data_IF_285406505843
#
_entry.id   IF_285406505843
#
_cell.length_a   1.000
_cell.length_b   1.000
_cell.length_c   1.000
_cell.angle_alpha   90.00
_cell.angle_beta   90.00
_cell.angle_gamma   90.00
#
_symmetry.space_group_name_H-M   'P 1'
#
loop_
_entity.id
_entity.type
_entity.pdbx_description
1 polymer ?
#
# COMPACT_ATOMS: atom_id res chain seq x y z
N UNK A 1 -0.95 -19.96 -40.12
CA UNK A 1 -2.08 -19.74 -39.30
C UNK A 1 -2.06 -19.12 -37.73
N UNK A 2 -1.90 -17.60 -37.60
CA UNK A 2 -1.96 -17.35 -35.87
C UNK A 2 -3.21 -17.83 -35.21
N UNK A 3 -2.78 -18.30 -34.40
CA UNK A 3 -3.41 -19.05 -33.17
C UNK A 3 -4.05 -18.28 -32.79
N UNK A 4 -6.16 -17.75 -32.78
CA UNK A 4 -6.45 -17.01 -31.84
C UNK A 4 -7.15 -17.08 -30.87
N UNK A 5 -7.63 -16.66 -29.75
CA UNK A 5 -7.86 -17.16 -28.47
C UNK A 5 -9.64 -16.54 -28.86
N UNK A 6 -10.34 -17.80 -28.73
CA UNK A 6 -12.09 -17.79 -28.88
C UNK A 6 -12.53 -18.05 -27.40
N UNK A 7 -13.54 -17.62 -27.13
CA UNK A 7 -15.00 -18.21 -26.77
C UNK A 7 -14.76 -19.98 -26.10
N UNK A 8 -14.72 -20.92 -27.02
CA UNK A 8 -14.51 -21.84 -26.74
C UNK A 8 -13.08 -22.18 -25.67
N UNK A 9 -12.15 -21.85 -26.33
CA UNK A 9 -10.46 -21.94 -25.38
C UNK A 9 -10.62 -21.46 -24.28
N UNK A 10 -11.07 -19.71 -24.47
CA UNK A 10 -11.37 -19.13 -23.01
C UNK A 10 -12.31 -19.71 -21.79
N UNK A 11 -13.37 -20.52 -22.42
CA UNK A 11 -14.12 -21.04 -21.25
C UNK A 11 -13.10 -22.22 -20.95
N UNK A 12 -12.69 -23.15 -22.00
CA UNK A 12 -11.43 -24.41 -21.20
C UNK A 12 -10.67 -23.55 -20.13
N UNK A 13 -9.97 -22.81 -20.56
CA UNK A 13 -9.18 -22.17 -19.81
C UNK A 13 -9.83 -21.73 -18.59
N UNK A 14 -10.98 -20.86 -18.58
CA UNK A 14 -11.33 -20.69 -17.13
C UNK A 14 -11.99 -22.13 -16.31
N UNK A 15 -12.63 -23.08 -16.95
CA UNK A 15 -12.72 -24.17 -16.11
C UNK A 15 -11.72 -25.06 -15.57
N UNK A 16 -10.20 -25.05 -16.32
CA UNK A 16 -9.26 -25.17 -15.67
C UNK A 16 -8.50 -24.44 -14.85
N UNK A 17 -8.67 -23.38 -14.65
CA UNK A 17 -8.05 -22.53 -14.04
C UNK A 17 -9.18 -22.56 -12.58
N UNK A 18 -10.33 -22.75 -12.55
CA UNK A 18 -10.73 -23.20 -11.47
C UNK A 18 -11.01 -24.32 -10.66
N UNK A 19 -10.68 -25.76 -11.62
CA UNK A 19 -10.63 -26.91 -10.82
C UNK A 19 -9.32 -27.18 -10.53
N UNK A 20 -8.23 -26.46 -10.92
CA UNK A 20 -7.12 -26.46 -10.42
C UNK A 20 -6.94 -25.16 -9.16
N UNK A 21 -7.42 -24.22 -8.67
CA UNK A 21 -7.90 -23.72 -7.79
C UNK A 21 -8.64 -24.30 -6.56
N UNK A 22 -9.38 -24.90 -7.27
CA UNK A 22 -10.27 -25.93 -6.11
C UNK A 22 -9.11 -27.00 -5.12
N UNK A 23 -8.96 -27.96 -6.29
CA UNK A 23 -8.19 -29.28 -6.06
C UNK A 23 -6.47 -29.20 -5.84
N UNK A 24 -5.81 -28.03 -6.62
CA UNK A 24 -4.13 -28.51 -6.12
C UNK A 24 -3.71 -29.54 -6.94
N UNK A 25 -4.70 -29.99 -7.98
CA UNK A 25 -4.49 -31.39 -8.66
C UNK A 25 -4.06 -30.68 -10.07
N UNK A 26 -3.35 -31.25 -11.28
CA UNK A 26 -2.80 -31.39 -13.03
C UNK A 26 -4.49 -31.66 -13.42
N UNK A 27 -4.89 -31.05 -14.05
CA UNK A 27 -6.46 -30.74 -14.88
C UNK A 27 -6.31 -31.83 -15.90
N UNK A 28 -7.21 -32.45 -16.01
CA UNK A 28 -7.19 -33.60 -17.02
C UNK A 28 -8.14 -32.79 -18.22
N UNK A 29 -8.51 -33.56 -19.49
CA UNK A 29 -9.80 -33.22 -20.00
C UNK A 29 -10.56 -33.37 -20.39
N UNK A 30 -10.54 -35.03 -19.50
CA UNK A 30 -11.75 -36.17 -18.90
C UNK A 30 -12.44 -34.96 -17.71
N UNK A 31 -12.13 -34.40 -16.60
CA UNK A 31 -11.86 -33.80 -15.70
C UNK A 31 -13.02 -32.17 -16.01
N UNK A 32 -12.12 -32.07 -17.26
CA UNK A 32 -12.81 -30.12 -17.75
C UNK A 32 -14.39 -30.86 -18.45
N UNK A 33 -14.30 -32.00 -19.25
CA UNK A 33 -15.47 -32.65 -20.05
C UNK A 33 -16.92 -32.52 -18.75
N UNK A 34 -16.54 -33.17 -17.53
CA UNK A 34 -17.64 -33.09 -16.47
C UNK A 34 -18.23 -32.05 -15.65
N UNK A 35 -17.24 -31.13 -16.14
CA UNK A 35 -17.59 -29.86 -15.28
C UNK A 35 -18.01 -28.66 -15.74
N UNK A 36 -18.48 -28.85 -17.40
CA UNK A 36 -18.60 -28.08 -18.11
C UNK A 36 -19.96 -28.08 -18.69
N UNK A 37 -20.71 -26.90 -18.88
CA UNK A 37 -21.74 -27.12 -19.76
C UNK A 37 -21.84 -26.77 -21.55
N UNK A 38 -19.99 -26.75 -21.80
CA UNK A 38 -19.47 -26.90 -22.87
C UNK A 38 -20.05 -28.19 -24.12
N UNK A 39 -20.86 -29.20 -23.54
CA UNK A 39 -21.24 -29.99 -24.36
C UNK A 39 -20.08 -30.58 -25.35
N UNK A 40 -18.69 -30.92 -24.96
CA UNK A 40 -17.65 -31.28 -26.06
C UNK A 40 -16.97 -32.52 -25.46
N UNK A 41 -16.76 -33.36 -26.21
CA UNK A 41 -15.91 -34.63 -26.16
C UNK A 41 -14.44 -34.41 -25.51
N UNK A 42 -14.19 -35.46 -24.33
CA UNK A 42 -12.80 -35.38 -23.88
C UNK A 42 -11.43 -35.32 -25.28
N UNK A 43 -11.50 -35.78 -26.29
CA UNK A 43 -10.94 -35.82 -27.55
C UNK A 43 -10.81 -34.08 -27.77
N UNK A 44 -11.87 -33.70 -28.19
CA UNK A 44 -11.89 -32.14 -28.42
C UNK A 44 -11.36 -31.18 -27.21
N UNK A 45 -11.76 -31.35 -26.43
CA UNK A 45 -11.29 -30.77 -24.94
C UNK A 45 -9.52 -30.93 -25.11
N UNK A 46 -9.08 -32.32 -25.42
CA UNK A 46 -7.68 -32.16 -25.47
C UNK A 46 -7.05 -31.46 -26.48
N UNK A 47 -7.31 -31.58 -27.66
CA UNK A 47 -6.94 -30.81 -29.21
C UNK A 47 -7.09 -29.28 -28.31
N UNK A 48 -8.16 -28.51 -28.14
CA UNK A 48 -7.72 -27.21 -27.45
C UNK A 48 -7.01 -27.06 -26.46
N UNK A 49 -6.77 -27.83 -25.57
CA UNK A 49 -5.51 -28.11 -24.46
C UNK A 49 -4.51 -27.86 -24.79
N UNK A 50 -3.97 -28.29 -25.69
CA UNK A 50 -2.73 -28.72 -27.07
C UNK A 50 -2.23 -27.57 -27.06
N UNK A 51 -3.43 -26.52 -28.01
CA UNK A 51 -3.75 -25.23 -28.77
C UNK A 51 -3.30 -24.04 -27.61
N UNK A 52 -3.97 -24.40 -26.07
CA UNK A 52 -3.80 -23.50 -25.22
C UNK A 52 -2.47 -23.86 -24.49
N UNK A 53 -1.64 -24.76 -24.31
CA UNK A 53 -0.26 -24.80 -24.02
C UNK A 53 0.84 -24.33 -25.24
N UNK A 54 0.22 -24.30 -26.38
CA UNK A 54 1.54 -23.74 -27.44
C UNK A 54 1.04 -22.74 -27.36
N UNK A 55 -0.02 -21.73 -27.03
CA UNK A 55 0.31 -20.37 -26.54
C UNK A 55 0.23 -19.58 -25.42
N UNK A 56 1.20 -20.60 -24.58
CA UNK A 56 1.70 -20.25 -23.34
C UNK A 56 0.58 -20.01 -22.18
N UNK A 57 -0.61 -20.45 -22.19
CA UNK A 57 -1.45 -20.28 -21.50
C UNK A 57 -1.90 -21.64 -20.05
N UNK A 58 -1.40 -22.63 -20.59
CA UNK A 58 -1.12 -23.88 -19.47
C UNK A 58 -0.02 -24.37 -19.97
N UNK A 59 0.66 -25.31 -18.92
CA UNK A 59 1.88 -25.98 -18.75
C UNK A 59 1.72 -27.50 -18.41
N UNK A 60 2.18 -28.26 -19.24
CA UNK A 60 2.01 -29.56 -18.42
C UNK A 60 3.35 -30.08 -18.11
N UNK A 61 3.16 -29.78 -16.40
CA UNK A 61 4.81 -30.45 -15.62
C UNK A 61 4.99 -31.42 -15.31
N UNK A 62 4.38 -32.72 -15.92
CA UNK A 62 4.89 -33.71 -16.55
C UNK A 62 4.41 -34.80 -17.60
N UNK A 63 5.10 -35.16 -18.42
CA UNK A 63 4.93 -35.93 -19.82
C UNK A 63 3.06 -37.04 -19.21
N UNK A 64 3.16 -37.40 -18.05
CA UNK A 64 1.63 -38.40 -17.60
C UNK A 64 0.58 -37.66 -16.91
N UNK A 65 1.00 -35.79 -16.41
CA UNK A 65 0.24 -35.17 -15.35
C UNK A 65 -1.06 -34.30 -16.82
N UNK A 66 -1.93 -33.88 -15.95
CA UNK A 66 -2.77 -33.15 -16.86
C UNK A 66 -2.14 -31.73 -17.19
N UNK A 67 -2.60 -30.75 -16.98
CA UNK A 67 -2.53 -29.30 -17.08
C UNK A 67 -2.56 -28.41 -16.23
N UNK A 68 -1.74 -27.80 -15.69
CA UNK A 68 -1.63 -26.08 -14.88
C UNK A 68 -1.70 -24.98 -15.59
N UNK A 69 -2.53 -24.19 -14.97
CA UNK A 69 -2.04 -22.54 -15.48
C UNK A 69 -0.52 -22.67 -15.52
N UNK A 70 -0.69 -21.25 -16.54
CA UNK A 70 0.83 -20.28 -16.43
C UNK A 70 0.20 -19.40 -15.67
N UNK A 71 1.23 -18.50 -15.30
CA UNK A 71 1.21 -16.78 -15.09
C UNK A 71 0.14 -16.16 -16.36
N UNK A 72 0.81 -16.24 -17.45
CA UNK A 72 -0.31 -15.56 -18.26
C UNK A 72 -1.39 -16.38 -18.23
N UNK A 73 -1.78 -17.75 -18.01
CA UNK A 73 -3.11 -18.20 -17.93
C UNK A 73 -4.07 -17.62 -16.39
N UNK A 74 -3.06 -17.25 -15.63
CA UNK A 74 -3.47 -16.42 -14.72
C UNK A 74 -3.83 -14.59 -14.85
N UNK A 75 -3.18 -13.97 -15.78
CA UNK A 75 -3.08 -12.91 -15.68
C UNK A 75 -4.21 -12.93 -16.91
N UNK A 76 -4.67 -13.56 -17.56
CA UNK A 76 -5.80 -13.74 -18.55
C UNK A 76 -7.21 -13.35 -17.94
N UNK A 77 -6.94 -14.35 -17.02
CA UNK A 77 -7.92 -14.96 -16.32
C UNK A 77 -8.69 -13.68 -15.25
N UNK A 78 -7.69 -12.65 -14.38
CA UNK A 78 -7.60 -11.94 -13.75
C UNK A 78 -8.50 -10.95 -14.52
N UNK A 79 -7.93 -10.55 -15.81
CA UNK A 79 -8.06 -9.41 -16.18
C UNK A 79 -9.39 -9.24 -17.08
N UNK A 80 -10.07 -10.66 -16.84
CA UNK A 80 -11.61 -11.00 -17.75
C UNK A 80 -12.26 -10.66 -16.53
N UNK A 81 -12.17 -11.15 -14.96
CA UNK A 81 -12.67 -11.03 -13.47
C UNK A 81 -12.59 -9.30 -13.42
N UNK A 82 -11.68 -8.75 -13.57
CA UNK A 82 -11.94 -7.44 -13.47
C UNK A 82 -12.98 -6.44 -14.12
N UNK A 83 -12.77 -7.13 -15.56
CA UNK A 83 -13.38 -6.29 -16.50
C UNK A 83 -15.30 -6.47 -16.22
N UNK A 84 -15.55 -7.54 -15.50
CA UNK A 84 -16.68 -7.91 -15.13
C UNK A 84 -17.52 -6.92 -14.21
N UNK A 85 -16.43 -6.83 -12.77
CA UNK A 85 -16.36 -5.85 -11.26
C UNK A 85 -16.09 -4.27 -11.63
N UNK A 86 -16.01 -3.85 -12.48
CA UNK A 86 -16.11 -2.66 -12.97
C UNK A 86 -17.50 -2.05 -12.99
N UNK A 87 -18.54 -2.33 -13.48
CA UNK A 87 -19.89 -2.95 -13.40
C UNK A 87 -20.52 -2.51 -11.77
N UNK A 88 -19.73 -3.36 -10.96
CA UNK A 88 -20.31 -3.38 -9.30
C UNK A 88 -20.23 -2.20 -8.61
N UNK A 89 -18.82 -1.50 -8.91
CA UNK A 89 -18.43 -0.86 -7.72
C UNK A 89 -18.41 0.15 -7.54
N UNK A 90 -19.61 1.05 -8.13
CA UNK A 90 -19.52 2.67 -7.87
C UNK A 90 -20.21 2.91 -6.57
N UNK A 91 -20.55 1.95 -5.94
CA UNK A 91 -21.47 2.59 -4.66
C UNK A 91 -20.63 2.42 -3.05
N UNK A 92 -19.79 2.09 -3.59
CA UNK A 92 -18.99 1.85 -1.62
C UNK A 92 -17.89 2.62 -1.44
N UNK A 93 -17.96 4.61 -1.77
CA UNK A 93 -16.73 5.41 -1.79
C UNK A 93 -17.24 6.23 -0.65
N UNK A 94 -18.53 6.24 0.29
CA UNK A 94 -18.67 7.27 1.30
C UNK A 94 -18.51 6.45 2.58
N UNK A 95 -17.54 6.00 3.01
CA UNK A 95 -17.49 5.52 4.43
C UNK A 95 -16.32 5.27 4.40
N UNK A 96 -15.77 6.52 5.03
CA UNK A 96 -14.23 6.43 6.12
C UNK A 96 -14.06 8.26 6.38
N UNK A 97 -14.51 9.10 7.28
CA UNK A 97 -14.32 10.06 7.49
C UNK A 97 -14.66 10.28 9.22
N UNK A 98 -14.25 9.85 10.05
CA UNK A 98 -13.72 10.87 11.67
C UNK A 98 -13.31 10.30 12.16
N UNK A 99 -11.79 10.98 12.86
CA UNK A 99 -11.40 10.90 14.03
C UNK A 99 -10.01 9.99 14.03
N UNK A 100 -8.95 10.85 14.46
CA UNK A 100 -7.60 9.97 14.26
C UNK A 100 -7.60 9.14 15.16
N UNK A 101 -8.04 9.03 16.28
CA UNK A 101 -8.00 7.98 17.47
C UNK A 101 -8.73 6.77 16.97
N UNK A 102 -9.64 6.57 15.89
CA UNK A 102 -10.38 5.73 15.30
C UNK A 102 -9.88 4.68 14.09
N UNK A 103 -9.02 5.57 13.64
CA UNK A 103 -8.38 5.26 12.39
C UNK A 103 -7.91 3.75 12.38
N UNK A 104 -6.60 4.09 13.50
CA UNK A 104 -5.58 2.68 14.16
C UNK A 104 -6.66 1.38 14.12
N UNK A 105 -7.62 1.37 14.55
CA UNK A 105 -8.50 0.61 15.20
C UNK A 105 -9.59 -0.06 13.87
N UNK A 106 -9.95 1.07 13.25
CA UNK A 106 -10.37 0.66 11.95
C UNK A 106 -9.91 0.10 11.10
N UNK A 107 -8.60 0.46 10.67
CA UNK A 107 -7.80 -0.34 9.77
C UNK A 107 -7.29 -1.31 10.23
N UNK A 108 -6.92 -1.63 11.92
CA UNK A 108 -6.74 -3.34 12.31
C UNK A 108 -7.83 -3.95 12.06
N UNK A 109 -8.89 -3.82 11.88
CA UNK A 109 -10.67 -4.57 11.93
C UNK A 109 -10.39 -5.23 10.01
N UNK A 110 -10.11 -3.84 9.21
CA UNK A 110 -10.31 -4.08 7.60
C UNK A 110 -9.29 -5.30 7.51
N UNK A 111 -8.23 -5.01 7.89
CA UNK A 111 -7.22 -6.14 7.72
C UNK A 111 -7.56 -7.54 8.37
N UNK A 112 -8.42 -7.66 9.55
CA UNK A 112 -8.29 -8.93 9.92
C UNK A 112 -9.39 -9.27 9.29
N UNK A 113 -11.10 -8.15 9.10
CA UNK A 113 -11.78 -8.73 7.61
C UNK A 113 -11.87 -9.73 6.59
N UNK A 114 -10.18 -8.67 5.94
CA UNK A 114 -9.96 -8.64 4.95
C UNK A 114 -9.32 -11.04 5.03
N UNK A 115 -8.32 -10.85 6.16
CA UNK A 115 -7.90 -11.92 6.13
C UNK A 115 -8.75 -13.04 6.49
N UNK A 116 -9.67 -12.68 7.10
CA UNK A 116 -10.47 -14.09 7.79
C UNK A 116 -11.48 -14.61 6.43
N UNK A 117 -12.03 -13.19 5.89
CA UNK A 117 -13.13 -13.73 4.54
C UNK A 117 -12.36 -14.20 3.43
N UNK A 118 -10.71 -14.13 3.15
CA UNK A 118 -10.24 -14.30 2.14
C UNK A 118 -8.91 -15.77 2.07
N UNK A 119 -9.03 -16.05 4.01
CA UNK A 119 -7.71 -16.75 3.71
C UNK A 119 -6.49 -16.63 3.72
N UNK A 120 -6.03 -15.25 3.26
CA UNK A 120 -4.69 -15.13 2.88
C UNK A 120 -4.63 -14.32 4.10
N UNK A 121 -2.94 -13.73 4.18
CA UNK A 121 -1.96 -12.55 4.97
C UNK A 121 -2.34 -11.52 4.36
N UNK A 122 -3.06 -10.18 4.78
CA UNK A 122 -3.55 -9.10 4.63
C UNK A 122 -2.72 -7.52 5.35
N UNK A 123 -2.13 -7.32 4.41
CA UNK A 123 -1.78 -5.96 5.09
C UNK A 123 -2.38 -4.57 4.47
N UNK A 124 -2.31 -3.64 5.35
CA UNK A 124 -3.39 -2.23 5.59
C UNK A 124 -2.18 -1.66 5.64
N UNK A 125 -2.17 -0.36 5.01
CA UNK A 125 -1.15 0.99 5.63
C UNK A 125 -2.22 1.79 5.70
N UNK A 126 -1.27 3.07 6.80
CA UNK A 126 -1.76 4.40 7.04
C UNK A 126 -2.23 5.36 5.80
N UNK A 127 -2.90 5.87 5.05
CA UNK A 127 -2.71 6.46 3.94
C UNK A 127 -1.68 7.83 4.53
N UNK A 128 -0.41 7.39 3.43
CA UNK A 128 0.47 8.46 3.43
C UNK A 128 0.32 9.61 2.80
N UNK A 129 0.37 10.46 3.99
CA UNK A 129 0.31 11.96 2.72
C UNK A 129 1.93 12.80 2.71
N UNK A 130 2.02 12.12 1.35
CA UNK A 130 3.60 12.42 0.60
C UNK A 130 3.68 14.13 0.90
N UNK A 131 3.12 15.02 0.35
CA UNK A 131 2.90 16.37 1.41
C UNK A 131 1.86 16.60 2.78
N UNK A 132 3.33 16.90 3.38
CA UNK A 132 2.81 17.64 4.74
C UNK A 132 2.61 19.08 4.41
N UNK A 133 2.60 20.32 4.12
CA UNK A 133 2.24 21.62 4.31
C UNK A 133 1.85 21.68 5.91
N UNK A 134 2.74 22.78 6.10
CA UNK A 134 2.91 23.21 7.67
C UNK A 134 1.75 24.74 7.41
N UNK A 135 0.18 24.84 7.73
CA UNK A 135 -0.44 25.40 8.02
C UNK A 135 -0.33 26.47 8.55
N UNK A 136 0.23 26.71 10.10
CA UNK A 136 0.74 27.45 10.89
C UNK A 136 1.48 27.21 12.12
N UNK A 137 2.67 28.15 12.74
CA UNK A 137 3.25 28.14 13.30
C UNK A 137 2.93 28.63 14.54
N UNK A 138 2.48 28.67 16.17
CA UNK A 138 2.26 29.17 17.16
C UNK A 138 2.95 28.99 18.41
N UNK A 139 3.58 30.83 18.18
CA UNK A 139 4.78 30.50 19.51
C UNK A 139 3.87 31.31 21.30
N UNK A 140 3.84 30.62 22.01
CA UNK A 140 3.31 31.09 23.17
C UNK A 140 3.92 30.94 24.47
N UNK A 141 3.95 31.98 25.36
CA UNK A 141 4.91 32.24 26.60
C UNK A 141 3.94 31.65 27.52
N UNK A 142 4.56 30.51 28.13
CA UNK A 142 4.04 29.99 29.60
C UNK A 142 4.13 30.45 30.67
N UNK A 143 6.07 31.04 31.02
CA UNK A 143 6.19 31.43 31.96
C UNK A 143 7.89 32.05 31.36
N UNK A 144 8.03 32.61 32.16
CA UNK A 144 9.17 33.87 31.71
C UNK A 144 10.69 33.46 31.15
N UNK A 145 10.82 31.59 31.55
CA UNK A 145 11.87 30.77 31.01
C UNK A 145 11.11 30.36 29.77
N UNK A 146 10.02 29.77 29.54
CA UNK A 146 9.55 28.87 28.74
C UNK A 146 8.51 28.93 27.74
N UNK A 147 8.29 28.44 26.80
CA UNK A 147 7.68 28.93 25.40
C UNK A 147 7.21 27.29 24.81
N UNK A 148 5.99 27.80 24.67
CA UNK A 148 4.62 26.73 23.68
C UNK A 148 5.21 27.10 22.46
N UNK A 149 5.55 25.88 22.03
CA UNK A 149 5.27 25.65 20.29
C UNK A 149 4.47 25.61 19.80
N UNK A 150 3.54 25.18 19.21
CA UNK A 150 2.57 24.53 18.69
C UNK A 150 2.23 25.22 16.86
N UNK A 151 2.99 23.77 16.64
CA UNK A 151 2.66 22.96 14.75
C UNK A 151 1.53 22.80 14.36
N UNK A 152 1.31 23.30 13.30
CA UNK A 152 -0.45 22.51 12.61
C UNK A 152 0.19 22.24 11.47
N UNK A 153 -0.29 20.64 10.80
CA UNK A 153 0.11 20.30 9.50
C UNK A 153 -0.95 19.86 8.87
N UNK A 154 -1.14 20.07 7.53
CA UNK A 154 -2.09 19.40 7.03
C UNK A 154 -2.30 17.99 7.82
N UNK A 155 -3.57 17.32 7.12
CA UNK A 155 -3.84 16.01 7.78
C UNK A 155 -4.50 16.19 9.36
N UNK A 156 -4.66 17.58 9.74
CA UNK A 156 -4.59 18.16 11.04
C UNK A 156 -4.74 17.74 12.57
N UNK A 157 -2.96 17.48 12.35
CA UNK A 157 -1.86 16.72 12.56
C UNK A 157 -1.32 18.32 13.77
N UNK A 158 -1.20 18.03 14.79
CA UNK A 158 -0.98 19.26 16.31
C UNK A 158 0.31 18.30 16.51
N UNK A 159 1.33 19.33 16.57
CA UNK A 159 2.48 18.87 17.02
C UNK A 159 2.71 20.35 18.41
N UNK A 160 3.47 19.96 19.89
CA UNK A 160 3.55 20.89 20.72
C UNK A 160 4.84 20.12 21.16
N UNK A 161 5.34 21.23 21.61
CA UNK A 161 7.47 21.21 22.25
C UNK A 161 7.33 22.25 23.02
N UNK A 162 7.70 22.44 24.51
CA UNK A 162 7.92 23.17 25.03
C UNK A 162 9.28 23.59 25.03
N UNK A 163 10.21 24.89 24.48
CA UNK A 163 11.45 25.27 24.30
C UNK A 163 12.21 26.14 25.86
N UNK A 164 12.63 25.91 26.49
CA UNK A 164 13.47 26.43 27.54
C UNK A 164 14.16 27.86 26.94
N UNK A 165 13.48 29.40 27.87
CA UNK A 165 14.26 30.16 27.13
C UNK A 165 15.56 30.69 28.36
N UNK A 166 16.91 30.49 27.65
CA UNK A 166 17.76 31.43 28.56
C UNK A 166 17.92 32.98 28.88
N UNK A 167 16.81 33.88 28.42
CA UNK A 167 16.65 34.89 28.51
C UNK A 167 15.20 34.99 28.40
N UNK A 168 14.39 35.83 29.03
CA UNK A 168 12.48 36.23 28.73
C UNK A 168 12.80 37.33 27.62
N UNK A 169 11.17 36.61 26.53
CA UNK A 169 11.23 37.61 25.39
C UNK A 169 10.67 38.69 26.36
N UNK A 170 11.02 39.70 25.47
CA UNK A 170 10.24 41.02 25.64
C UNK A 170 9.49 41.08 24.52
N UNK A 171 7.99 42.08 24.75
CA UNK A 171 6.64 42.19 24.56
C UNK A 171 6.38 41.84 23.21
N UNK A 172 7.73 42.85 22.06
CA UNK A 172 7.58 43.04 20.89
C UNK A 172 8.04 41.46 19.99
N UNK A 173 9.06 40.76 21.01
CA UNK A 173 9.95 39.55 20.58
C UNK A 173 9.26 38.61 19.93
N UNK A 174 8.19 38.32 20.51
CA UNK A 174 7.49 37.12 20.86
C UNK A 174 6.66 37.08 19.41
N UNK A 175 5.61 38.18 18.69
CA UNK A 175 5.37 38.65 17.30
C UNK A 175 6.14 38.67 16.74
N UNK A 176 6.90 38.89 17.00
CA UNK A 176 8.30 39.17 15.63
C UNK A 176 8.76 38.04 14.99
N UNK A 177 8.89 36.45 15.94
CA UNK A 177 9.37 35.40 16.07
C UNK A 177 7.86 34.61 15.22
N UNK A 178 6.48 35.14 15.86
CA UNK A 178 5.83 34.02 15.30
C UNK A 178 5.49 34.72 13.29
N UNK A 179 6.21 36.13 13.22
CA UNK A 179 5.73 36.15 12.00
C UNK A 179 6.60 36.33 11.09
N UNK A 180 8.02 35.91 11.62
CA UNK A 180 9.40 35.39 10.34
C UNK A 180 9.22 34.25 10.52
N UNK A 181 8.91 32.86 11.14
CA UNK A 181 7.98 31.60 11.07
C UNK A 181 7.01 31.07 9.99
N UNK A 182 6.23 32.28 9.99
CA UNK A 182 4.57 31.66 9.50
C UNK A 182 5.50 32.39 7.89
N UNK A 183 5.44 33.80 7.84
CA UNK A 183 6.04 33.98 6.92
C UNK A 183 7.41 33.14 5.87
N UNK A 184 8.21 32.45 6.72
CA UNK A 184 9.30 31.14 5.80
C UNK A 184 8.60 29.80 6.08
N UNK A 185 7.62 29.52 6.70
CA UNK A 185 7.43 28.05 6.32
C UNK A 185 5.69 27.89 6.30
N UNK A 186 4.71 29.15 6.49
CA UNK A 186 3.13 28.65 5.76
C UNK A 186 3.18 28.10 4.81
N UNK A 187 2.65 26.76 4.60
CA UNK A 187 1.96 26.25 2.92
C UNK A 187 3.24 25.84 2.31
N UNK A 188 4.97 25.80 2.88
CA UNK A 188 5.37 25.11 2.92
C UNK A 188 5.45 23.22 3.00
N UNK A 189 6.22 22.55 1.94
CA UNK A 189 6.30 20.98 2.23
C UNK A 189 7.34 20.82 3.55
N UNK A 190 7.03 20.23 4.24
CA UNK A 190 8.28 19.35 5.17
C UNK A 190 9.24 19.03 4.47
N UNK A 191 9.54 18.54 3.41
CA UNK A 191 10.51 17.94 2.55
C UNK A 191 11.43 19.21 1.92
N UNK A 192 10.80 20.35 1.84
CA UNK A 192 11.08 22.05 1.26
C UNK A 192 11.79 22.48 2.06
N UNK A 193 11.89 22.11 3.39
CA UNK A 193 12.55 22.76 4.70
C UNK A 193 14.09 22.11 4.76
N UNK A 194 14.88 22.85 3.97
CA UNK A 194 16.45 22.59 3.90
C UNK A 194 17.19 23.69 4.83
N UNK A 195 18.73 22.92 4.56
CA UNK A 195 19.75 24.30 5.19
C UNK A 195 19.52 25.65 4.95
N UNK A 196 19.44 25.96 3.75
CA UNK A 196 19.33 26.67 3.08
C UNK A 196 18.22 27.65 3.78
N UNK A 197 17.27 27.36 3.56
CA UNK A 197 16.02 27.93 4.32
C UNK A 197 16.29 28.21 6.19
N UNK A 198 16.57 27.20 6.40
CA UNK A 198 16.45 27.33 8.42
C UNK A 198 17.94 28.56 7.77
N UNK A 199 19.18 28.38 7.33
CA UNK A 199 19.87 29.04 7.51
C UNK A 199 19.48 30.73 7.21
N UNK A 200 18.67 31.16 6.19
CA UNK A 200 17.53 32.34 6.17
C UNK A 200 16.88 33.30 7.42
N UNK A 201 16.26 31.81 8.04
CA UNK A 201 15.05 31.84 8.87
C UNK A 201 15.58 32.79 10.36
N UNK A 202 17.23 31.88 10.15
CA UNK A 202 18.03 32.59 11.41
C UNK A 202 18.43 33.45 11.13
N UNK A 203 18.77 33.58 10.45
CA UNK A 203 19.82 35.30 9.97
C UNK A 203 18.44 36.27 10.25
N UNK A 204 17.17 36.01 9.44
CA UNK A 204 16.41 37.05 9.89
C UNK A 204 15.81 37.36 11.32
N UNK A 205 16.01 35.88 12.46
CA UNK A 205 15.79 36.07 13.80
C UNK A 205 17.03 36.71 14.41
N UNK A 206 18.10 37.12 13.72
CA UNK A 206 19.01 37.99 15.03
C UNK A 206 19.89 37.09 16.23
N UNK A 207 19.80 37.50 17.45
CA UNK A 207 20.23 36.89 18.49
C UNK A 207 18.85 35.79 18.79
N UNK A 208 18.25 35.43 18.23
CA UNK A 208 17.16 34.31 18.62
C UNK A 208 17.25 33.21 17.73
N UNK A 209 18.71 33.34 16.80
CA UNK A 209 18.25 31.85 16.03
C UNK A 209 18.41 30.56 16.37
N UNK A 210 19.22 30.30 18.15
CA UNK A 210 18.69 29.29 18.34
C UNK A 210 17.62 29.18 19.04
N UNK A 211 16.72 29.41 19.35
CA UNK A 211 15.16 29.35 19.32
C UNK A 211 14.66 28.72 18.30
N UNK A 212 14.92 29.59 16.97
CA UNK A 212 14.42 28.94 15.92
C UNK A 212 14.81 27.95 15.65
N UNK A 213 16.21 27.61 15.70
CA UNK A 213 16.75 26.20 15.85
C UNK A 213 16.25 24.92 15.97
N UNK A 214 15.55 25.70 17.64
CA UNK A 214 14.70 24.12 18.18
C UNK A 214 13.36 24.34 17.93
N UNK A 215 12.71 25.47 17.13
CA UNK A 215 11.72 25.31 17.12
C UNK A 215 11.43 24.48 15.11
N UNK A 216 12.83 24.69 14.34
CA UNK A 216 12.88 23.89 13.20
C UNK A 216 13.08 22.26 13.61
N UNK A 217 13.93 22.05 15.11
CA UNK A 217 13.77 20.94 15.37
C UNK A 217 12.65 20.15 15.46
N UNK A 218 11.90 20.48 16.15
CA UNK A 218 10.72 20.26 17.10
C UNK A 218 9.48 20.09 15.34
N UNK A 219 9.97 20.98 14.45
CA UNK A 219 9.06 20.60 13.10
C UNK A 219 9.61 19.51 12.35
N UNK A 220 11.00 19.07 13.03
CA UNK A 220 11.63 17.75 11.71
C UNK A 220 11.29 16.84 12.65
N UNK A 221 11.32 16.69 13.68
CA UNK A 221 10.88 15.56 14.94
C UNK A 221 9.74 15.23 14.44
N UNK A 222 8.31 16.10 14.40
CA UNK A 222 7.32 16.00 13.71
C UNK A 222 6.84 15.31 12.82
N UNK A 223 7.72 14.96 11.47
CA UNK A 223 8.10 14.70 10.37
C UNK A 223 8.37 12.98 10.39
N UNK A 224 9.35 13.11 11.28
CA UNK A 224 10.15 11.91 11.71
C UNK A 224 9.35 10.60 12.30
N UNK A 225 8.79 11.05 13.20
CA UNK A 225 7.64 10.69 13.90
C UNK A 225 6.79 9.82 13.22
N UNK A 226 6.43 10.45 11.84
CA UNK A 226 5.17 9.84 11.85
C UNK A 226 5.98 8.49 10.23
N UNK A 227 7.22 8.35 10.83
CA UNK A 227 7.96 7.03 9.89
C UNK A 227 7.72 5.85 10.51
N UNK A 228 6.88 5.94 11.46
CA UNK A 228 5.74 4.48 11.61
C UNK A 228 5.05 4.09 10.21
N UNK A 229 5.47 3.19 9.25
CA UNK A 229 4.76 3.14 8.29
C UNK A 229 2.98 2.58 8.55
N UNK A 230 2.87 2.29 9.34
CA UNK A 230 1.58 2.45 9.80
C UNK A 230 0.91 1.06 9.71
N UNK A 231 1.58 0.02 8.86
CA UNK A 231 1.16 -0.95 8.45
C UNK A 231 0.96 -1.97 9.14
N UNK A 232 -0.63 -2.48 9.22
CA UNK A 232 -1.47 -3.05 10.00
C UNK A 232 -1.69 -4.77 9.31
N UNK A 233 -0.97 -5.90 9.45
CA UNK A 233 -1.01 -7.45 9.35
C UNK A 233 -1.91 -7.97 9.63
N UNK A 234 -2.35 -8.96 9.31
CA UNK A 234 -3.77 -9.97 9.74
C UNK A 234 -3.53 -11.50 9.01
N UNK A 235 -3.61 -12.35 9.71
CA UNK A 235 -3.77 -13.63 8.72
C UNK A 235 -2.42 -13.93 8.15
N UNK A 236 -1.31 -13.78 8.97
CA UNK A 236 0.14 -14.09 8.74
C UNK A 236 0.33 -15.40 8.83
N UNK A 237 -0.39 -16.42 9.63
CA UNK A 237 -0.23 -17.79 9.64
C UNK A 237 -1.15 -18.09 8.18
N UNK A 238 -1.80 -17.43 7.77
CA UNK A 238 -2.76 -18.22 6.74
C UNK A 238 -1.48 -18.65 5.33
N UNK A 239 -0.34 -18.25 5.00
CA UNK A 239 0.43 -18.65 4.15
C UNK A 239 1.22 -19.55 4.13
N UNK A 240 0.91 -20.50 5.58
CA UNK A 240 1.43 -21.49 5.79
C UNK A 240 0.39 -23.12 5.65
N UNK A 241 -0.81 -22.64 4.57
CA UNK A 241 -1.99 -23.23 4.95
C UNK A 241 -1.86 -23.60 3.29
N UNK A 242 -0.50 -23.17 2.54
CA UNK A 242 -0.66 -23.72 1.07
C UNK A 242 0.47 -24.36 0.99
N UNK A 243 0.08 -25.54 0.11
CA UNK A 243 1.30 -26.73 0.09
C UNK A 243 2.54 -25.59 -1.08
N UNK A 244 1.81 -25.21 -2.04
CA UNK A 244 2.92 -24.45 -2.42
C UNK A 244 4.19 -23.80 -1.99
N UNK A 245 3.51 -23.56 -0.24
CA UNK A 245 4.73 -22.66 0.21
C UNK A 245 5.21 -23.33 1.14
N UNK A 246 5.19 -24.89 1.11
CA UNK A 246 6.14 -26.20 2.14
C UNK A 246 7.24 -25.85 1.69
N UNK A 247 7.74 -25.13 0.74
CA UNK A 247 9.20 -25.09 0.43
C UNK A 247 10.18 -23.78 1.82
N UNK A 248 10.75 -24.23 2.65
CA UNK A 248 11.16 -23.79 3.66
C UNK A 248 11.88 -22.37 3.04
N UNK A 249 13.14 -21.90 1.72
CA UNK A 249 13.68 -21.60 1.53
C UNK A 249 12.31 -20.45 0.94
N UNK A 250 11.27 -20.80 0.10
CA UNK A 250 10.44 -19.71 -0.06
C UNK A 250 9.17 -19.25 0.70
N UNK A 251 9.29 -20.08 1.80
CA UNK A 251 8.21 -19.35 3.28
C UNK A 251 9.48 -18.41 3.84
N UNK A 252 10.97 -18.27 3.89
CA UNK A 252 12.09 -17.55 4.54
C UNK A 252 11.92 -16.54 3.68
N UNK A 253 12.15 -16.65 2.30
CA UNK A 253 12.16 -15.11 1.47
C UNK A 253 11.11 -14.47 1.86
N UNK A 254 9.95 -14.92 2.02
CA UNK A 254 8.59 -14.43 2.32
C UNK A 254 8.18 -13.82 3.34
N UNK A 255 8.36 -14.31 4.38
CA UNK A 255 8.41 -13.62 5.86
C UNK A 255 8.91 -12.70 6.07
N UNK A 256 10.64 -12.77 5.23
CA UNK A 256 11.51 -11.85 5.94
C UNK A 256 11.33 -10.71 5.10
N UNK A 257 10.50 -10.76 3.60
CA UNK A 257 9.88 -9.86 2.85
C UNK A 257 8.61 -9.03 3.72
N UNK A 258 7.76 -9.57 4.33
CA UNK A 258 6.73 -9.11 5.07
C UNK A 258 6.95 -8.30 6.09
N UNK A 259 8.60 -8.64 6.95
CA UNK A 259 8.87 -8.03 8.07
C UNK A 259 9.31 -6.74 7.77
N UNK A 260 9.86 -6.67 6.68
CA UNK A 260 10.19 -5.19 6.28
C UNK A 260 9.19 -4.31 5.37
N UNK A 261 8.58 -4.38 6.33
CA UNK A 261 7.99 -2.94 6.21
C UNK A 261 7.76 -1.70 4.98
N UNK A 262 9.25 -1.52 4.81
CA UNK A 262 9.89 -0.45 4.03
C UNK A 262 9.53 -0.49 2.65
N UNK A 263 10.21 -1.84 2.14
CA UNK A 263 10.01 -2.21 1.39
C UNK A 263 8.61 -2.31 0.55
N UNK A 264 7.92 -2.67 1.31
CA UNK A 264 6.27 -3.11 1.09
C UNK A 264 5.45 -1.66 0.89
N UNK A 265 6.15 -0.36 1.58
CA UNK A 265 5.26 0.94 1.44
C UNK A 265 5.94 1.15 -0.11
N UNK A 266 7.11 1.13 -0.25
CA UNK A 266 7.76 1.35 -1.48
C UNK A 266 7.30 0.98 -2.80
N UNK A 267 6.74 -0.51 -2.62
CA UNK A 267 5.46 -1.27 -3.54
C UNK A 267 4.09 -0.65 -3.52
N UNK A 268 3.89 0.19 -2.58
CA UNK A 268 2.59 0.83 -2.52
C UNK A 268 2.53 2.30 -3.28
N UNK A 269 4.04 2.75 -3.53
CA UNK A 269 4.01 4.16 -3.76
C UNK A 269 4.30 4.33 -5.53
N UNK A 270 4.77 2.61 -5.88
CA UNK A 270 5.50 2.96 -7.24
C UNK A 270 4.56 3.31 -8.29
N UNK A 271 2.85 3.35 -8.17
CA UNK A 271 1.95 3.34 -9.21
C UNK A 271 1.32 4.66 -9.35
N UNK A 272 1.41 5.64 -8.45
CA UNK A 272 0.67 6.69 -8.26
C UNK A 272 -0.41 7.42 -9.01
N UNK A 273 -0.19 6.57 -10.78
CA UNK A 273 -1.00 7.29 -11.92
C UNK A 273 -2.15 6.67 -12.23
N UNK A 274 -2.98 5.60 -11.98
CA UNK A 274 -4.25 4.56 -11.66
C UNK A 274 -4.32 4.23 -10.23
N UNK A 275 -5.36 5.20 -10.19
CA UNK A 275 -6.53 4.88 -8.96
C UNK A 275 -6.70 3.60 -9.04
N UNK A 276 -6.61 2.29 -8.73
CA UNK A 276 -7.65 0.88 -8.80
C UNK A 276 -6.81 0.13 -7.95
N UNK A 277 -7.05 -1.35 -8.20
CA UNK A 277 -6.99 -2.80 -7.76
C UNK A 277 -5.95 -2.91 -8.62
N UNK A 278 -4.97 -3.40 -8.27
CA UNK A 278 -3.91 -3.47 -8.71
C UNK A 278 -3.59 -5.23 -8.43
N UNK A 279 -3.42 -6.31 -9.41
CA UNK A 279 -3.25 -7.50 -9.05
C UNK A 279 -1.27 -8.22 -9.89
N UNK A 280 -0.70 -8.36 -8.92
CA UNK A 280 0.61 -8.87 -9.38
C UNK A 280 0.44 -10.68 -9.18
N UNK A 281 1.31 -11.50 -10.30
CA UNK A 281 1.25 -12.57 -10.11
C UNK A 281 2.09 -13.41 -11.26
N UNK A 282 2.59 -14.24 -10.04
CA UNK A 282 4.73 -14.73 -10.91
C UNK A 282 5.15 -13.81 -11.23
N UNK A 283 6.30 -14.02 -11.95
CA UNK A 283 7.42 -13.05 -12.34
C UNK A 283 6.76 -11.51 -12.34
N UNK A 284 5.66 -11.34 -12.04
CA UNK A 284 5.22 -9.81 -12.45
C UNK A 284 5.25 -8.81 -10.69
N UNK A 285 5.75 -10.36 -9.90
CA UNK A 285 5.97 -9.50 -8.57
C UNK A 285 7.24 -8.92 -8.15
#
# INVERSE_FOLDING_TARGET
MTMVMDERKLKILQAIIRNYMETGEPVGSRTISKYTDLNLSSATIRNEMSDLEDMGYIIQPHTSAGRIPSDKGYRLYVDMMMEQKDREVEDMKELLVNKADRLETVLKQVARLLAENTNYTTMVSKPRYVHKKVKFTQLTMVSDNQMLVVVVIDGNIVKNKFIELSEPLGQEELPHLNFILNTALNGLDLTEINMALIYRIKEQAGQYADIVGSIIDAIAEAVSEEDDYGVYTSGAKNILKYPELSDKEMATKLISTLEEKADISNWMNADNEEHGIKVYIGEES
#
